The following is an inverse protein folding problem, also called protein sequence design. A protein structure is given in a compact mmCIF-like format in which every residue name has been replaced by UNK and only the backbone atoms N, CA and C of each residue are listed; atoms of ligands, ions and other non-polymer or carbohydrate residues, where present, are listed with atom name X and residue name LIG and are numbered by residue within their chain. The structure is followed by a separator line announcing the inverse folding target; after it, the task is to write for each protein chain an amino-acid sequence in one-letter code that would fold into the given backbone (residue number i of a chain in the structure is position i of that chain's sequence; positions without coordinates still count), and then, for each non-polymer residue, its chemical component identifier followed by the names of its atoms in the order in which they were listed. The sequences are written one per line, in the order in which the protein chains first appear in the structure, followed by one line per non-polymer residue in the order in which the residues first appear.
data_IF_249568322417
#
_entry.id   IF_249568322417
#
_cell.length_a   1.000
_cell.length_b   1.000
_cell.length_c   1.000
_cell.angle_alpha   90.00
_cell.angle_beta   90.00
_cell.angle_gamma   90.00
#
_symmetry.space_group_name_H-M   'P 1'
#
loop_
_entity.id
_entity.type
_entity.pdbx_description
1 polymer ?
#
# COMPACT_ATOMS: atom_id res chain seq x y z
N UNK A 1 4.02 45.03 -33.31
CA UNK A 1 5.32 45.77 -32.99
C UNK A 1 5.45 45.63 -30.95
N UNK A 2 6.14 45.33 -30.38
CA UNK A 2 6.49 45.30 -28.91
C UNK A 2 5.41 45.17 -27.62
N UNK A 3 5.42 44.86 -26.86
CA UNK A 3 6.49 44.78 -25.68
C UNK A 3 6.15 43.42 -24.75
N UNK A 4 7.56 42.71 -25.01
CA UNK A 4 8.26 41.54 -24.27
C UNK A 4 7.95 41.86 -22.74
N UNK A 5 7.76 41.81 -21.63
CA UNK A 5 7.81 42.08 -20.26
C UNK A 5 8.15 40.75 -19.50
N UNK A 6 9.37 40.03 -19.31
CA UNK A 6 9.86 39.55 -18.40
C UNK A 6 9.61 40.11 -16.95
N UNK A 7 9.24 39.39 -16.18
CA UNK A 7 9.52 39.70 -14.72
C UNK A 7 9.42 38.58 -13.99
N UNK A 8 10.91 37.79 -13.58
CA UNK A 8 12.41 38.43 -13.30
C UNK A 8 11.68 38.74 -12.30
N UNK A 9 12.51 37.16 -10.88
CA UNK A 9 13.23 37.53 -9.95
C UNK A 9 12.47 38.52 -8.47
N UNK A 10 11.96 38.93 -7.81
CA UNK A 10 11.79 39.46 -6.40
C UNK A 10 12.20 39.32 -5.26
N UNK A 11 13.52 38.54 -5.36
CA UNK A 11 14.42 38.41 -3.80
C UNK A 11 14.43 40.04 -3.40
N UNK A 12 13.27 40.59 -2.40
CA UNK A 12 13.60 41.23 -1.70
C UNK A 12 12.68 41.12 -0.98
N UNK A 13 12.58 41.38 0.74
CA UNK A 13 13.45 42.53 1.67
C UNK A 13 13.33 41.42 3.38
N UNK A 14 14.75 41.25 3.56
CA UNK A 14 14.64 41.51 4.95
C UNK A 14 14.05 42.36 6.03
N UNK A 15 13.26 42.19 6.06
CA UNK A 15 12.61 43.39 7.88
C UNK A 15 12.23 42.66 8.83
N UNK A 16 13.03 42.66 10.00
CA UNK A 16 13.11 42.14 11.09
C UNK A 16 11.74 43.32 11.30
N UNK A 17 10.72 42.38 11.98
CA UNK A 17 9.44 42.69 12.63
C UNK A 17 8.45 41.20 12.36
N UNK A 18 7.94 40.93 13.94
CA UNK A 18 7.17 39.67 14.17
C UNK A 18 5.98 40.18 13.24
N UNK A 19 5.49 39.61 12.07
CA UNK A 19 4.79 38.85 11.19
C UNK A 19 4.28 37.37 11.42
N UNK A 20 3.44 36.87 12.06
CA UNK A 20 3.08 36.03 11.73
C UNK A 20 2.81 35.47 10.14
N UNK A 21 3.97 34.56 10.07
CA UNK A 21 3.78 33.94 8.67
C UNK A 21 3.04 32.72 8.87
N UNK A 22 1.44 32.86 8.58
CA UNK A 22 0.74 31.45 8.30
C UNK A 22 1.81 30.88 7.40
N UNK A 23 1.71 30.05 8.23
CA UNK A 23 2.38 28.88 7.34
C UNK A 23 1.10 27.46 6.56
N UNK A 24 0.78 28.30 5.46
CA UNK A 24 -0.28 27.73 5.11
C UNK A 24 0.17 26.11 4.63
N UNK A 25 -0.32 25.15 5.03
CA UNK A 25 0.37 23.78 5.32
C UNK A 25 0.52 23.41 3.96
N UNK A 26 1.34 23.00 3.39
CA UNK A 26 1.78 22.83 2.14
C UNK A 26 0.76 21.44 2.08
N UNK A 27 0.02 21.44 1.38
CA UNK A 27 -1.03 20.19 0.66
C UNK A 27 0.16 18.59 0.75
N UNK A 28 0.00 17.92 2.03
CA UNK A 28 0.91 17.01 1.42
C UNK A 28 0.32 15.73 0.12
N UNK A 29 1.71 15.85 -0.63
CA UNK A 29 1.64 15.82 -1.46
C UNK A 29 1.37 14.11 -1.55
N UNK A 30 -0.14 13.61 -1.22
CA UNK A 30 0.16 11.94 -0.73
C UNK A 30 0.29 11.12 -2.05
N UNK A 31 1.61 10.58 -1.69
CA UNK A 31 1.63 9.31 -2.82
C UNK A 31 2.76 8.81 -1.58
N UNK A 32 2.62 9.12 -0.60
CA UNK A 32 3.40 7.93 0.56
C UNK A 32 2.81 6.55 0.43
N UNK A 33 3.33 5.73 0.12
CA UNK A 33 2.75 3.82 0.06
C UNK A 33 2.05 4.34 1.46
N UNK A 34 0.69 3.60 1.57
CA UNK A 34 0.42 2.93 2.95
C UNK A 34 0.74 1.70 3.37
N UNK A 35 1.35 1.22 4.30
CA UNK A 35 1.99 0.43 5.08
C UNK A 35 1.03 0.08 6.13
N UNK A 36 0.46 -1.15 6.49
CA UNK A 36 0.05 -1.69 7.63
C UNK A 36 0.35 -2.66 8.27
N UNK A 37 1.58 -2.80 8.82
CA UNK A 37 2.22 -4.36 9.39
C UNK A 37 1.56 -4.59 10.80
N UNK A 38 1.59 -6.08 10.57
CA UNK A 38 0.66 -6.82 12.09
C UNK A 38 1.60 -7.89 12.84
N UNK A 39 2.06 -7.71 13.67
CA UNK A 39 2.87 -8.55 14.23
C UNK A 39 2.25 -9.51 15.55
N UNK A 40 2.52 -10.83 15.44
CA UNK A 40 1.84 -11.83 16.03
C UNK A 40 0.63 -11.20 17.42
N UNK A 41 -0.53 -11.18 16.87
CA UNK A 41 -1.61 -10.80 18.10
C UNK A 41 -1.54 -9.16 17.87
N UNK A 42 -1.52 -8.74 17.04
CA UNK A 42 -1.39 -7.67 16.52
C UNK A 42 -2.62 -7.35 15.26
N UNK A 43 -3.41 -6.41 15.10
CA UNK A 43 -3.87 -5.96 13.87
C UNK A 43 -3.31 -4.29 13.62
N UNK A 44 -3.62 -4.03 12.60
CA UNK A 44 -3.43 -2.92 12.05
C UNK A 44 -4.58 -2.10 10.52
N UNK A 45 -5.19 -1.56 10.61
CA UNK A 45 -6.08 -0.95 9.74
C UNK A 45 -6.30 0.68 9.09
N UNK A 46 -5.71 1.03 8.47
CA UNK A 46 -6.34 1.85 7.47
C UNK A 46 -7.19 2.18 6.32
N UNK A 47 -7.40 3.62 5.88
CA UNK A 47 -8.43 3.53 4.60
C UNK A 47 -7.92 2.97 3.29
N UNK A 48 -6.89 2.48 3.22
CA UNK A 48 -6.42 1.74 2.09
C UNK A 48 -5.90 0.30 2.44
N UNK A 49 -5.41 0.04 3.72
CA UNK A 49 -4.92 -0.88 3.78
C UNK A 49 -5.26 -1.78 4.91
N UNK A 50 -5.40 -3.30 5.74
CA UNK A 50 -5.46 -3.93 6.39
C UNK A 50 -5.03 -4.83 6.70
N UNK A 51 -4.23 -5.19 8.36
CA UNK A 51 -3.71 -6.19 8.21
C UNK A 51 -3.65 -6.54 9.66
N UNK A 52 -3.87 -8.25 9.80
CA UNK A 52 -4.63 -8.61 11.09
C UNK A 52 -3.32 -10.09 11.07
N UNK A 53 -3.02 -9.94 12.89
CA UNK A 53 -2.27 -11.54 12.68
C UNK A 53 -2.68 -12.12 14.16
N UNK A 54 -2.81 -13.25 14.04
CA UNK A 54 -3.17 -14.18 15.22
C UNK A 54 -2.03 -14.32 16.39
N UNK A 55 -1.78 -14.69 17.42
CA UNK A 55 -0.68 -15.08 18.13
C UNK A 55 0.68 -16.08 17.36
N UNK A 56 0.62 -16.51 16.37
CA UNK A 56 1.89 -17.16 15.92
C UNK A 56 1.92 -16.57 14.48
N UNK A 57 0.83 -15.50 13.91
CA UNK A 57 0.82 -15.32 12.47
C UNK A 57 1.92 -13.55 12.49
N UNK A 58 2.16 -13.74 11.30
CA UNK A 58 2.48 -11.97 10.52
C UNK A 58 2.29 -11.90 9.25
N UNK A 59 1.44 -10.76 9.82
CA UNK A 59 0.55 -10.36 8.05
C UNK A 59 1.29 -9.14 7.54
N UNK A 60 1.70 -8.63 6.30
CA UNK A 60 1.60 -7.63 5.91
C UNK A 60 0.97 -6.66 4.30
N UNK A 61 -0.06 -5.53 4.63
CA UNK A 61 -0.49 -4.93 4.05
C UNK A 61 -0.31 -4.15 3.43
N UNK A 62 0.37 -3.48 2.35
CA UNK A 62 0.99 -2.66 1.44
C UNK A 62 0.21 -1.77 0.49
N UNK A 63 -0.15 -0.81 0.21
CA UNK A 63 -0.90 -0.30 -0.72
C UNK A 63 -0.47 1.29 -1.48
N UNK A 64 -0.19 1.45 -2.84
CA UNK A 64 0.05 2.38 -3.01
C UNK A 64 -0.67 3.40 -4.33
N UNK A 65 -0.88 4.43 -4.47
CA UNK A 65 -1.60 5.35 -5.61
C UNK A 65 -3.10 4.33 -6.16
N UNK A 66 -3.91 4.51 -4.93
CA UNK A 66 -4.85 4.08 -4.56
C UNK A 66 -5.26 2.95 -4.64
N UNK A 67 -4.71 1.28 -4.54
CA UNK A 67 -5.05 0.24 -3.98
C UNK A 67 -5.49 0.11 -2.77
N UNK A 68 -5.85 -1.64 -2.82
CA UNK A 68 -6.75 -2.08 -1.32
C UNK A 68 -6.04 -3.31 -1.29
N UNK A 69 -5.16 -3.29 0.04
CA UNK A 69 -4.84 -4.51 0.10
C UNK A 69 -5.52 -5.06 1.44
N UNK A 70 -5.60 -5.89 1.70
CA UNK A 70 -6.18 -6.85 3.12
C UNK A 70 -5.32 -7.99 3.61
N UNK A 71 -4.54 -8.44 4.55
CA UNK A 71 -3.96 -9.65 4.88
C UNK A 71 -4.26 -9.81 6.15
N UNK A 72 -4.17 -10.97 5.98
CA UNK A 72 -4.85 -11.88 7.37
C UNK A 72 -3.98 -13.06 7.66
N UNK A 73 -3.54 -12.99 8.54
CA UNK A 73 -2.37 -14.68 9.22
C UNK A 73 -2.35 -14.93 10.60
N UNK A 74 -2.27 -16.66 10.77
CA UNK A 74 -2.33 -17.28 12.06
C UNK A 74 -1.47 -18.29 11.41
N UNK A 75 -1.46 -18.89 12.51
CA UNK A 75 -0.38 -20.50 12.06
C UNK A 75 0.50 -20.80 11.97
N UNK A 76 1.68 -19.50 11.84
CA UNK A 76 2.83 -19.22 11.67
C UNK A 76 2.90 -19.28 9.89
N UNK A 77 1.75 -18.75 9.95
CA UNK A 77 1.75 -17.84 8.58
C UNK A 77 1.97 -16.41 8.31
N UNK A 78 2.87 -16.35 7.15
CA UNK A 78 3.24 -15.26 6.46
C UNK A 78 2.77 -14.57 5.12
N UNK A 79 1.25 -13.41 5.35
CA UNK A 79 1.61 -13.44 3.95
C UNK A 79 1.43 -12.27 3.96
N UNK A 80 1.79 -11.27 2.20
CA UNK A 80 2.05 -10.16 2.20
C UNK A 80 1.49 -9.54 0.84
N UNK A 81 0.46 -8.75 0.96
CA UNK A 81 -0.38 -8.26 0.19
C UNK A 81 0.10 -6.83 -0.35
N UNK A 82 -0.01 -6.88 -1.81
CA UNK A 82 0.92 -5.43 -2.40
C UNK A 82 -0.24 -5.26 -3.48
N UNK A 83 -1.01 -3.91 -2.93
CA UNK A 83 -1.85 -3.23 -4.05
C UNK A 83 -1.36 -2.06 -4.70
N UNK A 84 -0.90 -1.77 -6.23
CA UNK A 84 -0.74 -0.87 -6.71
C UNK A 84 -0.61 -0.36 -7.63
N UNK A 85 -1.71 0.87 -7.45
CA UNK A 85 -2.56 1.45 -8.72
C UNK A 85 -3.46 1.11 -8.00
N UNK A 86 -4.99 2.25 -9.06
CA UNK A 86 -6.06 2.41 -9.15
C UNK A 86 -6.74 1.12 -9.45
N UNK A 87 -7.71 0.89 -8.72
CA UNK A 87 -8.40 -0.48 -8.87
C UNK A 87 -7.64 -2.03 -8.33
N UNK A 88 -6.72 -2.07 -7.69
CA UNK A 88 -5.79 -2.80 -7.68
C UNK A 88 -6.23 -3.51 -6.13
N UNK A 89 -6.47 -4.43 -6.57
CA UNK A 89 -6.89 -5.42 -4.80
C UNK A 89 -6.24 -6.67 -4.54
N UNK A 90 -5.95 -6.73 -3.20
CA UNK A 90 -5.44 -7.84 -2.74
C UNK A 90 -5.77 -8.51 -1.80
N UNK A 91 -6.21 -9.21 -1.43
CA UNK A 91 -6.88 -10.07 -0.26
C UNK A 91 -6.16 -11.64 0.26
N UNK A 92 -5.63 -11.60 1.00
CA UNK A 92 -4.63 -12.47 1.65
C UNK A 92 -4.87 -13.19 2.77
N UNK A 93 -5.46 -14.32 2.65
CA UNK A 93 -5.47 -15.46 3.82
C UNK A 93 -4.73 -16.28 4.22
N UNK A 94 -3.55 -16.20 5.63
CA UNK A 94 -2.71 -17.06 5.80
C UNK A 94 -3.21 -18.32 6.81
N UNK A 95 -3.87 -19.29 6.51
CA UNK A 95 -3.84 -20.45 7.47
C UNK A 95 -3.38 -21.37 7.72
N UNK A 96 -2.05 -21.54 7.20
CA UNK A 96 -1.17 -23.02 7.07
C UNK A 96 0.00 -21.84 7.15
N UNK A 97 1.54 -22.93 7.65
CA UNK A 97 2.49 -22.39 8.04
C UNK A 97 3.03 -22.16 6.93
N UNK A 98 3.55 -20.89 6.56
CA UNK A 98 4.11 -21.11 4.70
C UNK A 98 4.07 -19.29 5.09
N UNK A 99 4.59 -19.05 3.68
CA UNK A 99 4.69 -17.82 3.28
C UNK A 99 3.95 -17.81 2.25
N UNK A 100 3.04 -16.41 1.80
CA UNK A 100 2.21 -16.02 1.42
C UNK A 100 2.18 -14.81 0.26
N UNK A 101 2.62 -14.67 -0.77
CA UNK A 101 2.76 -12.90 -1.41
C UNK A 101 1.99 -12.73 -2.73
N UNK A 102 1.29 -11.64 -2.46
CA UNK A 102 0.65 -11.14 -4.22
C UNK A 102 0.50 -9.79 -4.04
N UNK A 103 0.18 -9.61 -5.44
CA UNK A 103 0.55 -8.17 -6.09
C UNK A 103 -0.42 -8.29 -7.31
N UNK A 104 -0.93 -6.96 -7.11
CA UNK A 104 -1.81 -6.61 -7.97
C UNK A 104 -1.40 -5.19 -8.91
N UNK A 105 -1.17 -4.81 -9.76
CA UNK A 105 -1.45 -3.83 -10.58
C UNK A 105 -2.48 -3.47 -10.77
N UNK A 106 -2.57 -2.30 -11.42
CA UNK A 106 -3.79 -1.16 -11.67
C UNK A 106 -5.06 -2.12 -12.54
N UNK A 107 -6.26 -2.26 -11.82
CA UNK A 107 -7.31 -2.81 -12.29
C UNK A 107 -6.69 -4.48 -12.60
N UNK A 108 -5.47 -4.91 -11.24
CA UNK A 108 -5.84 -6.40 -11.17
C UNK A 108 -6.27 -6.51 -9.74
N UNK A 109 -6.40 -7.88 -9.54
CA UNK A 109 -6.65 -8.63 -8.22
C UNK A 109 -5.46 -10.38 -7.57
N UNK A 110 -6.36 -9.85 -7.25
CA UNK A 110 -5.11 -10.98 -6.10
C UNK A 110 -6.11 -11.61 -4.90
N UNK A 111 -6.73 -12.93 -4.76
CA UNK A 111 -6.88 -13.37 -3.56
C UNK A 111 -6.59 -14.76 -3.47
N UNK A 112 -5.93 -14.92 -2.17
CA UNK A 112 -5.28 -16.07 -2.05
C UNK A 112 -6.21 -16.59 -0.43
N UNK A 113 -6.64 -17.47 -0.47
CA UNK A 113 -7.17 -17.79 0.80
C UNK A 113 -6.97 -18.80 1.72
N UNK A 114 -5.52 -19.34 1.10
CA UNK A 114 -4.45 -20.21 2.20
C UNK A 114 -5.06 -21.66 2.20
N UNK A 115 -6.51 -22.30 1.17
CA UNK A 115 -7.16 -23.63 1.19
C UNK A 115 -6.51 -23.92 -0.36
N UNK A 116 -6.73 -23.08 -1.40
CA UNK A 116 -7.14 -23.16 -2.86
C UNK A 116 -5.92 -22.62 -3.09
N UNK A 117 -5.48 -22.51 -4.49
CA UNK A 117 -4.31 -22.25 -5.67
C UNK A 117 -4.99 -20.42 -5.43
N UNK A 118 -3.96 -19.47 -5.75
CA UNK A 118 -4.43 -18.24 -5.60
C UNK A 118 -4.65 -17.81 -6.76
N UNK A 119 -6.09 -17.07 -7.00
CA UNK A 119 -6.52 -15.97 -7.95
C UNK A 119 -6.06 -14.88 -8.49
N UNK A 120 -5.62 -14.86 -9.48
CA UNK A 120 -5.02 -13.92 -10.48
C UNK A 120 -6.27 -12.97 -11.55
N UNK A 121 -5.79 -11.85 -11.54
CA UNK A 121 -7.02 -11.16 -12.82
C UNK A 121 -6.12 -9.77 -13.28
N UNK A 122 -6.29 -9.53 -14.26
CA UNK A 122 -5.76 -8.68 -14.56
C UNK A 122 -3.73 -8.77 -14.48
N UNK A 123 -3.08 -7.27 -14.40
CA UNK A 123 -1.97 -7.44 -13.81
C UNK A 123 -1.03 -7.67 -12.50
N UNK A 124 -1.29 -9.03 -12.46
CA UNK A 124 -0.85 -9.27 -11.06
C UNK A 124 -0.01 -10.77 -10.73
N UNK A 125 0.20 -10.87 -9.62
CA UNK A 125 1.23 -12.11 -9.86
C UNK A 125 0.82 -12.77 -8.39
N UNK A 126 0.80 -13.42 -8.07
CA UNK A 126 0.31 -13.99 -6.39
C UNK A 126 1.50 -15.60 -6.41
N UNK A 127 2.14 -15.98 -5.18
CA UNK A 127 2.98 -16.96 -4.76
C UNK A 127 2.15 -17.68 -3.52
N UNK A 128 1.76 -18.63 -3.87
CA UNK A 128 1.64 -19.64 -2.06
C UNK A 128 2.51 -20.90 -2.19
N UNK A 129 3.37 -20.45 -0.76
CA UNK A 129 4.07 -21.67 -0.58
C UNK A 129 3.20 -22.47 0.55
N UNK A 130 2.19 -22.28 0.77
CA UNK A 130 1.05 -23.11 1.85
C UNK A 130 0.99 -23.92 0.94
N UNK A 131 0.20 -23.51 -0.84
CA UNK A 131 -0.28 -24.80 -1.34
C UNK A 131 0.65 -25.01 -2.88
N UNK A 132 2.03 -24.27 -2.92
CA UNK A 132 2.86 -24.88 -3.68
C UNK A 132 2.29 -24.41 -5.35
N UNK A 133 1.17 -22.98 -5.32
CA UNK A 133 0.86 -22.72 -6.17
C UNK A 133 1.16 -21.57 -6.53
N UNK A 134 1.10 -21.09 -7.29
CA UNK A 134 1.35 -19.32 -7.90
C UNK A 134 0.27 -19.29 -9.38
N UNK A 135 0.15 -17.55 -9.70
CA UNK A 135 -0.96 -17.60 -10.32
C UNK A 135 -0.36 -15.87 -10.99
N UNK A 136 -0.22 -15.76 -12.20
CA UNK A 136 0.04 -14.85 -12.87
C UNK A 136 -0.31 -14.09 -13.81
N UNK A 137 -0.76 -12.94 -14.66
CA UNK A 137 -1.47 -12.54 -15.49
C UNK A 137 -0.94 -11.18 -15.44
#
# INVERSE_FOLDING_TARGET
MRTIARTALGCVVAAAGAAAVSLAAAPSAGAAPSLCPALPGQASSQASCSAESGPTGLALAITDNGGKASSTADNYAGPAAIALGPGATVTMNGIRPGLAIGIAGPGGEVVVDGENGPTCKGPSFAGDFQTFKGCMN
#
